data_IF_094095974230
#
_entry.id   IF_094095974230
#
_cell.length_a   1.000
_cell.length_b   1.000
_cell.length_c   1.000
_cell.angle_alpha   90.00
_cell.angle_beta   90.00
_cell.angle_gamma   90.00
#
_symmetry.space_group_name_H-M   'P 1'
#
loop_
_entity.id
_entity.type
_entity.pdbx_description
1 polymer ?
#
# COMPACT_ATOMS: atom_id res chain seq x y z
N UNK A 1 58.59 -39.30 -21.34
CA UNK A 1 59.16 -38.46 -21.51
C UNK A 1 58.10 -37.95 -22.37
N UNK A 2 57.50 -36.26 -22.09
CA UNK A 2 55.77 -35.67 -22.58
C UNK A 2 55.04 -36.10 -22.36
N UNK A 3 53.73 -35.47 -21.96
CA UNK A 3 53.68 -34.21 -21.35
C UNK A 3 52.49 -34.33 -20.51
N UNK A 4 52.01 -33.72 -19.57
CA UNK A 4 51.28 -32.93 -19.18
C UNK A 4 50.29 -31.82 -19.26
N UNK A 5 48.46 -32.06 -19.62
CA UNK A 5 48.17 -30.87 -20.22
C UNK A 5 47.49 -30.27 -18.92
N UNK A 6 47.94 -28.89 -18.99
CA UNK A 6 47.78 -27.54 -18.01
C UNK A 6 46.32 -27.57 -18.50
N UNK A 7 45.49 -27.44 -17.09
CA UNK A 7 43.93 -27.09 -17.66
C UNK A 7 43.90 -25.64 -17.15
N UNK A 8 43.37 -24.74 -18.79
CA UNK A 8 43.62 -23.47 -18.41
C UNK A 8 41.87 -23.55 -18.56
N UNK A 9 41.37 -23.06 -17.09
CA UNK A 9 40.40 -22.08 -16.93
C UNK A 9 40.19 -21.13 -17.61
N UNK A 10 39.47 -21.23 -18.74
CA UNK A 10 38.70 -19.80 -19.29
C UNK A 10 37.69 -19.47 -17.77
N UNK A 11 38.19 -18.03 -17.33
CA UNK A 11 37.19 -17.14 -16.96
C UNK A 11 36.07 -16.74 -17.81
N UNK A 12 35.19 -17.20 -18.12
CA UNK A 12 33.63 -16.94 -18.23
C UNK A 12 33.14 -15.49 -17.60
N UNK A 13 33.66 -14.28 -18.35
CA UNK A 13 33.18 -12.71 -17.75
C UNK A 13 31.65 -12.75 -16.93
N UNK A 14 31.75 -12.02 -16.03
CA UNK A 14 30.77 -11.56 -15.53
C UNK A 14 29.45 -10.74 -16.56
N UNK A 15 28.50 -11.22 -16.93
CA UNK A 15 27.78 -10.92 -17.85
C UNK A 15 27.39 -9.29 -16.69
N UNK A 16 27.95 -8.16 -17.00
CA UNK A 16 27.61 -6.89 -16.37
C UNK A 16 25.79 -7.19 -17.45
N UNK A 17 24.56 -6.77 -16.30
CA UNK A 17 23.66 -6.51 -17.30
C UNK A 17 23.49 -5.10 -17.68
N UNK A 18 22.86 -4.39 -18.87
CA UNK A 18 22.58 -4.01 -19.86
C UNK A 18 22.26 -2.69 -19.22
N UNK A 19 22.80 -1.61 -19.68
CA UNK A 19 22.25 -0.38 -19.29
C UNK A 19 21.18 0.02 -19.84
N UNK A 20 19.85 0.14 -19.00
CA UNK A 20 20.03 0.23 -18.16
C UNK A 20 18.90 -0.52 -17.51
N UNK A 21 18.73 -1.05 -16.11
CA UNK A 21 17.92 -2.14 -16.15
C UNK A 21 15.88 -1.42 -15.56
N UNK A 22 14.76 -2.02 -16.08
CA UNK A 22 13.74 -1.74 -15.88
C UNK A 22 13.43 -1.02 -14.29
N UNK A 23 14.22 -1.28 -13.84
CA UNK A 23 14.22 -1.29 -12.26
C UNK A 23 14.96 0.71 -11.69
N UNK A 24 15.72 0.73 -12.97
CA UNK A 24 16.53 2.17 -12.93
C UNK A 24 15.67 2.78 -13.68
N UNK A 25 14.48 2.70 -14.43
CA UNK A 25 13.99 3.81 -15.08
C UNK A 25 12.96 3.85 -13.94
N UNK A 26 12.16 2.96 -13.90
CA UNK A 26 11.00 2.82 -12.40
C UNK A 26 11.76 4.17 -11.41
N UNK A 27 12.87 3.61 -10.79
CA UNK A 27 13.95 4.64 -9.51
C UNK A 27 13.57 5.72 -10.48
N UNK A 28 14.29 6.41 -11.70
CA UNK A 28 14.87 7.75 -12.06
C UNK A 28 13.59 8.34 -12.45
N UNK A 29 12.39 7.97 -12.55
CA UNK A 29 10.96 8.67 -12.92
C UNK A 29 10.42 9.57 -11.90
N UNK A 30 10.07 10.87 -11.84
CA UNK A 30 9.79 11.85 -10.90
C UNK A 30 8.17 11.27 -10.17
N UNK A 31 7.82 11.18 -8.94
CA UNK A 31 6.82 11.43 -8.41
C UNK A 31 6.21 12.25 -8.05
N UNK A 32 5.01 11.65 -7.90
CA UNK A 32 3.62 13.01 -8.02
C UNK A 32 3.60 12.56 -5.80
N UNK A 33 3.12 13.67 -5.52
CA UNK A 33 2.93 13.88 -4.21
C UNK A 33 2.11 12.55 -3.48
N UNK A 34 2.65 11.91 -2.82
CA UNK A 34 2.01 10.80 -2.28
C UNK A 34 1.95 9.56 -3.09
N UNK A 35 2.72 9.40 -4.33
CA UNK A 35 3.38 8.31 -4.97
C UNK A 35 4.52 7.26 -4.62
N UNK A 36 4.27 6.26 -3.91
CA UNK A 36 5.30 5.48 -3.71
C UNK A 36 6.84 5.40 -4.66
N UNK A 37 7.93 5.92 -3.89
CA UNK A 37 8.93 5.54 -4.26
C UNK A 37 10.05 4.80 -4.16
N UNK A 38 9.68 4.00 -3.19
CA UNK A 38 10.74 2.98 -2.85
C UNK A 38 10.68 1.48 -3.51
N UNK A 39 11.34 1.30 -4.78
CA UNK A 39 11.45 0.11 -5.59
C UNK A 39 12.57 -0.31 -5.35
N UNK A 40 12.40 -2.02 -5.75
CA UNK A 40 12.99 -2.80 -5.56
C UNK A 40 13.19 -4.09 -6.35
N UNK A 41 13.86 -5.21 -6.24
CA UNK A 41 13.37 -6.41 -6.98
C UNK A 41 13.49 -7.24 -6.08
N UNK A 42 12.25 -8.07 -6.24
CA UNK A 42 11.67 -9.05 -5.24
C UNK A 42 12.00 -10.65 -5.80
N UNK A 43 12.98 -11.39 -5.16
CA UNK A 43 13.56 -12.49 -5.88
C UNK A 43 12.42 -13.63 -5.56
N UNK A 44 11.52 -13.43 -4.66
CA UNK A 44 10.20 -14.45 -4.62
C UNK A 44 9.58 -14.34 -6.03
N UNK A 45 9.04 -13.12 -6.27
CA UNK A 45 8.26 -13.32 -7.72
C UNK A 45 8.78 -13.04 -9.00
N UNK A 46 10.39 -12.47 -8.66
CA UNK A 46 11.68 -12.62 -9.71
C UNK A 46 11.51 -11.78 -10.45
N UNK A 47 10.23 -10.63 -9.87
CA UNK A 47 10.15 -9.14 -10.30
C UNK A 47 10.20 -7.78 -9.49
N UNK A 48 10.30 -6.84 -10.56
CA UNK A 48 10.65 -5.61 -10.28
C UNK A 48 9.36 -5.33 -8.93
N UNK A 49 9.40 -4.55 -8.03
CA UNK A 49 8.49 -4.30 -6.83
C UNK A 49 8.86 -2.61 -6.13
N UNK A 50 7.59 -2.09 -5.67
CA UNK A 50 7.47 -0.93 -5.15
C UNK A 50 6.70 -1.41 -3.39
N UNK A 51 7.47 -0.65 -2.74
CA UNK A 51 6.98 -0.55 -1.36
C UNK A 51 5.81 0.66 -1.46
N UNK A 52 4.85 0.38 -1.28
CA UNK A 52 3.67 1.42 -0.49
C UNK A 52 3.92 1.52 0.87
N UNK A 53 4.19 2.92 1.84
CA UNK A 53 4.31 2.98 3.35
C UNK A 53 2.98 3.81 3.26
N UNK A 54 3.12 3.39 4.57
CA UNK A 54 1.44 4.47 5.03
C UNK A 54 1.40 5.91 4.30
N UNK A 55 0.73 6.46 4.32
CA UNK A 55 -0.33 7.50 3.40
C UNK A 55 0.58 7.47 1.89
N UNK A 56 0.70 6.80 1.21
CA UNK A 56 1.40 6.97 -0.19
C UNK A 56 0.46 5.56 -0.96
N UNK A 57 0.39 5.88 -2.36
CA UNK A 57 -0.28 5.04 -3.28
C UNK A 57 0.75 4.80 -4.43
N UNK A 58 0.27 3.87 -5.46
CA UNK A 58 0.63 3.33 -6.53
C UNK A 58 -0.15 2.89 -7.45
N UNK A 59 0.19 3.53 -8.63
CA UNK A 59 -0.88 2.93 -9.80
C UNK A 59 0.14 2.65 -11.05
N UNK A 60 -0.15 1.02 -11.61
CA UNK A 60 0.58 0.82 -12.85
C UNK A 60 -0.23 0.16 -13.89
N UNK A 61 0.28 -0.26 -15.00
CA UNK A 61 -0.41 -1.15 -15.95
C UNK A 61 0.71 -2.05 -16.58
N UNK A 62 1.78 -2.12 -15.80
CA UNK A 62 3.10 -3.20 -16.27
C UNK A 62 3.12 -3.96 -15.64
N UNK A 63 3.77 -5.53 -15.48
CA UNK A 63 3.75 -6.48 -15.16
C UNK A 63 5.07 -6.21 -13.57
N UNK A 64 4.72 -5.74 -12.31
CA UNK A 64 4.76 -5.59 -11.26
C UNK A 64 4.87 -6.19 -10.07
N UNK A 65 5.11 -5.89 -8.91
CA UNK A 65 4.58 -5.91 -7.63
C UNK A 65 4.63 -4.98 -6.50
N UNK A 66 2.93 -4.62 -6.53
CA UNK A 66 2.87 -3.33 -5.55
C UNK A 66 2.95 -4.25 -4.40
N UNK A 67 3.47 -4.16 -3.19
CA UNK A 67 3.80 -4.64 -1.49
C UNK A 67 3.61 -3.50 -0.55
N UNK A 68 2.82 -4.02 0.60
CA UNK A 68 2.65 -3.39 1.03
C UNK A 68 2.42 -4.19 3.26
N UNK A 69 2.33 -3.94 4.06
CA UNK A 69 2.04 -4.82 5.39
C UNK A 69 1.53 -3.78 6.16
N UNK A 70 0.46 -4.24 6.55
CA UNK A 70 -0.59 -3.48 7.76
C UNK A 70 -0.83 -4.40 8.96
N UNK A 71 -1.37 -2.98 9.79
CA UNK A 71 -1.58 -3.06 11.02
C UNK A 71 -3.68 -2.95 11.42
N UNK A 72 -3.59 -1.91 11.70
CA UNK A 72 -4.77 -1.49 11.65
C UNK A 72 -5.20 -0.73 10.67
N UNK A 73 -4.11 -0.45 10.07
CA UNK A 73 -4.06 0.48 8.70
C UNK A 73 -5.14 -0.46 7.51
N UNK A 74 -5.33 0.18 6.34
CA UNK A 74 -6.02 -0.27 5.28
C UNK A 74 -5.25 -0.65 3.45
N UNK A 75 -5.35 -1.34 3.27
CA UNK A 75 -4.77 -0.93 1.81
C UNK A 75 -6.42 -1.31 0.79
N UNK A 76 -6.44 -0.70 0.24
CA UNK A 76 -7.30 -0.43 -1.19
C UNK A 76 -6.59 -0.54 -2.28
N UNK A 77 -6.47 -2.21 -2.75
CA UNK A 77 -6.40 -2.35 -4.59
C UNK A 77 -7.80 -2.10 -4.97
N UNK A 78 -7.34 -1.54 -6.01
CA UNK A 78 -8.39 -1.08 -7.35
C UNK A 78 -7.79 -1.54 -8.75
N UNK A 79 -8.54 -1.74 -9.56
CA UNK A 79 -8.43 -2.62 -10.51
C UNK A 79 -9.77 -2.24 -11.98
N UNK A 80 -8.83 -2.32 -13.05
CA UNK A 80 -9.78 -2.15 -14.47
C UNK A 80 -9.72 -2.82 -14.81
N UNK A 81 -10.75 -3.47 -15.33
CA UNK A 81 -10.66 -5.20 -15.78
C UNK A 81 -10.17 -5.13 -17.64
N UNK A 82 -10.90 -3.76 -18.08
CA UNK A 82 -11.10 -3.64 -19.21
C UNK A 82 -9.66 -3.06 -19.71
N UNK A 83 -9.10 -1.37 -19.12
CA UNK A 83 -8.25 -1.20 -19.30
C UNK A 83 -7.15 -1.98 -18.95
N UNK A 84 -7.33 -2.82 -17.67
CA UNK A 84 -6.05 -3.60 -17.37
C UNK A 84 -4.77 -2.40 -16.08
N UNK A 85 -5.25 -1.89 -16.07
CA UNK A 85 -4.50 -0.78 -15.03
C UNK A 85 -4.96 -1.26 -13.61
N UNK A 86 -4.16 -1.02 -12.56
CA UNK A 86 -4.74 -1.37 -10.87
C UNK A 86 -3.19 -0.29 -10.38
N UNK A 87 -4.21 0.03 -9.27
CA UNK A 87 -3.10 0.45 -7.86
C UNK A 87 -3.67 -0.34 -6.40
N UNK A 88 -2.55 0.18 -5.84
CA UNK A 88 -3.16 0.26 -4.48
C UNK A 88 -2.47 1.42 -3.67
N UNK A 89 -3.54 2.09 -2.16
CA UNK A 89 -3.14 2.63 -1.04
C UNK A 89 -2.60 2.34 -0.30
N UNK A 90 -2.52 2.83 1.24
CA UNK A 90 -2.52 2.59 2.08
C UNK A 90 -2.85 3.68 3.31
N UNK A 91 -3.90 3.62 3.59
CA UNK A 91 -4.08 4.68 4.56
C UNK A 91 -4.59 4.30 5.73
N UNK A 92 -4.35 5.43 6.83
CA UNK A 92 -3.96 4.94 7.95
C UNK A 92 -5.65 5.59 8.58
N UNK A 93 -6.44 6.12 8.52
CA UNK A 93 -7.08 6.92 9.50
C UNK A 93 -8.73 6.96 8.45
N UNK A 94 -9.63 7.26 9.00
CA UNK A 94 -10.55 7.13 7.75
C UNK A 94 -11.22 8.38 7.19
N UNK A 95 -10.87 9.71 7.94
CA UNK A 95 -11.20 10.95 7.54
C UNK A 95 -10.73 12.34 7.82
N UNK A 96 -9.98 13.15 7.34
CA UNK A 96 -9.38 14.39 8.00
C UNK A 96 -10.26 15.40 8.80
N UNK A 97 -11.81 15.40 8.76
CA UNK A 97 -12.48 16.39 8.93
C UNK A 97 -12.06 18.13 8.68
N UNK A 98 -11.00 17.71 7.58
CA UNK A 98 -10.39 18.68 6.59
C UNK A 98 -8.99 19.29 7.37
N UNK A 99 -8.35 18.48 8.04
CA UNK A 99 -7.19 18.97 8.29
C UNK A 99 -6.00 18.22 6.93
N UNK A 100 -4.87 19.11 7.02
CA UNK A 100 -4.00 19.21 5.34
C UNK A 100 -3.18 17.78 5.22
N UNK A 101 -3.46 16.70 6.01
CA UNK A 101 -2.12 15.62 6.03
C UNK A 101 -2.84 14.31 5.47
N UNK A 102 -3.01 14.90 3.86
CA UNK A 102 -3.78 14.04 2.81
C UNK A 102 -3.68 12.73 2.63
N UNK A 103 -2.72 12.02 2.09
CA UNK A 103 -2.84 11.01 2.03
C UNK A 103 -2.97 9.58 3.46
N UNK A 104 -3.04 10.13 4.11
CA UNK A 104 -3.16 9.15 5.66
C UNK A 104 -4.73 9.10 6.07
N UNK A 105 -5.36 9.86 4.94
CA UNK A 105 -6.83 9.50 5.43
C UNK A 105 -7.44 9.05 4.27
N UNK A 106 -8.23 8.14 4.06
CA UNK A 106 -8.95 7.48 3.79
C UNK A 106 -10.17 8.15 2.24
N UNK A 107 -10.48 8.80 2.80
CA UNK A 107 -10.93 10.13 1.89
C UNK A 107 -10.08 10.46 0.40
N UNK A 108 -9.21 11.20 1.13
CA UNK A 108 -8.34 11.78 0.44
C UNK A 108 -7.05 10.56 -0.98
N UNK A 109 -6.89 9.47 -0.06
CA UNK A 109 -6.06 8.59 -0.49
C UNK A 109 -6.81 7.89 -1.26
N UNK A 110 -8.40 7.11 -1.34
CA UNK A 110 -8.96 7.16 -2.57
C UNK A 110 -9.09 7.84 -3.70
N UNK A 111 -9.76 9.10 -3.17
CA UNK A 111 -9.58 10.25 -4.20
C UNK A 111 -7.88 10.29 -5.37
N UNK A 112 -7.06 10.17 -4.71
CA UNK A 112 -6.09 10.05 -5.15
C UNK A 112 -6.02 8.75 -6.32
N UNK A 113 -6.01 7.83 -5.66
CA UNK A 113 -5.58 6.73 -6.58
C UNK A 113 -6.60 6.16 -7.70
N UNK A 114 -7.92 6.51 -7.55
CA UNK A 114 -8.82 6.85 -8.00
C UNK A 114 -8.58 7.23 -9.43
N UNK A 115 -8.54 9.02 -9.29
CA UNK A 115 -7.63 9.65 -10.46
C UNK A 115 -6.95 9.79 -11.25
N UNK A 116 -5.54 9.14 -10.24
CA UNK A 116 -4.47 8.17 -10.95
C UNK A 116 -4.89 6.78 -12.16
N UNK A 117 -6.19 6.10 -11.60
CA UNK A 117 -6.08 5.28 -12.09
C UNK A 117 -7.20 5.66 -13.90
N UNK A 118 -7.72 6.76 -13.39
CA UNK A 118 -8.12 7.49 -14.49
C UNK A 118 -7.96 8.02 -15.62
N UNK A 119 -6.68 8.85 -15.06
CA UNK A 119 -5.36 9.24 -16.07
C UNK A 119 -4.83 7.98 -16.49
N UNK A 120 -4.84 6.78 -16.47
CA UNK A 120 -4.01 5.78 -17.19
C UNK A 120 -5.66 4.66 -17.78
N UNK A 121 -6.55 5.82 -17.73
CA UNK A 121 -7.48 5.47 -19.27
C UNK A 121 -8.55 3.69 -17.86
N UNK A 122 -8.19 4.02 -16.58
CA UNK A 122 -9.68 3.47 -16.24
C UNK A 122 -11.17 3.86 -16.17
N UNK A 123 -11.59 3.45 -16.19
CA UNK A 123 -13.25 3.97 -16.11
C UNK A 123 -13.67 3.02 -14.64
N UNK A 124 -14.57 4.38 -13.73
CA UNK A 124 -15.10 4.27 -12.90
C UNK A 124 -16.33 2.90 -12.57
N UNK A 125 -16.78 2.93 -13.96
CA UNK A 125 -17.94 1.67 -13.77
C UNK A 125 -17.20 0.10 -14.35
N UNK A 126 -15.51 0.07 -14.24
CA UNK A 126 -15.05 -0.84 -14.83
C UNK A 126 -13.88 -1.54 -13.84
N UNK A 127 -13.91 -0.61 -12.90
CA UNK A 127 -13.03 -0.71 -11.26
C UNK A 127 -13.82 -2.11 -10.38
N UNK A 128 -12.97 -2.54 -9.75
CA UNK A 128 -12.82 -3.46 -8.69
C UNK A 128 -12.07 -3.00 -7.72
N UNK A 129 -13.15 -3.45 -6.60
CA UNK A 129 -12.28 -3.35 -5.16
C UNK A 129 -11.51 -4.76 -4.43
N UNK A 130 -10.40 -5.16 -4.36
CA UNK A 130 -10.21 -5.74 -2.97
C UNK A 130 -9.50 -5.10 -1.90
N UNK A 131 -9.50 -5.30 -0.44
CA UNK A 131 -9.53 -4.70 0.72
C UNK A 131 -8.95 -5.33 1.63
N UNK A 132 -7.78 -4.96 2.25
CA UNK A 132 -7.07 -5.48 3.45
C UNK A 132 -6.49 -5.12 4.16
N UNK A 133 -6.57 -5.52 5.53
CA UNK A 133 -5.65 -5.09 6.57
C UNK A 133 -6.72 -4.73 7.78
N UNK A 134 -6.87 -3.71 8.06
CA UNK A 134 -7.72 -3.62 9.60
C UNK A 134 -7.10 -4.55 10.80
N UNK A 135 -6.38 -4.73 11.05
CA UNK A 135 -5.98 -5.92 11.90
C UNK A 135 -5.76 -4.91 13.41
N UNK A 136 -6.09 -6.03 14.25
CA UNK A 136 -6.45 -6.08 15.62
C UNK A 136 -4.84 -6.32 16.21
N UNK A 137 -3.62 -5.36 15.64
CA UNK A 137 -2.09 -6.33 16.39
C UNK A 137 -1.85 -5.83 17.84
N UNK A 138 -3.10 -5.00 18.48
CA UNK A 138 -2.82 -4.95 19.99
C UNK A 138 -4.46 -5.18 20.76
N UNK A 139 -4.14 -5.83 21.92
CA UNK A 139 -5.05 -5.76 22.52
C UNK A 139 -5.08 -4.05 23.32
N UNK A 140 -5.78 -3.66 23.39
CA UNK A 140 -5.94 -2.25 23.83
C UNK A 140 -7.42 -1.64 23.87
N UNK A 141 -8.30 -1.22 24.27
CA UNK A 141 -9.26 -0.46 24.01
C UNK A 141 -9.39 1.05 22.77
N UNK A 142 -8.21 1.17 22.68
CA UNK A 142 -8.14 2.40 21.52
C UNK A 142 -7.72 2.00 20.24
N UNK A 143 -7.28 0.85 19.68
CA UNK A 143 -6.47 -0.24 19.00
C UNK A 143 -7.93 -0.61 18.21
N UNK A 144 -8.54 -1.40 18.62
CA UNK A 144 -9.81 -2.02 18.26
C UNK A 144 -10.73 -1.50 17.56
N UNK A 145 -10.58 0.02 17.99
CA UNK A 145 -11.39 1.18 17.39
C UNK A 145 -11.04 1.45 15.88
N UNK A 146 -9.46 1.06 15.86
CA UNK A 146 -9.55 1.99 14.44
C UNK A 146 -9.04 1.12 13.46
N UNK A 147 -9.05 0.12 13.44
CA UNK A 147 -9.12 -1.20 12.36
C UNK A 147 -10.57 -1.33 12.20
N UNK A 148 -11.71 -1.43 13.06
CA UNK A 148 -13.40 -0.97 12.56
C UNK A 148 -12.97 -0.09 11.88
N UNK A 149 -12.68 0.96 12.28
CA UNK A 149 -13.60 2.26 11.85
C UNK A 149 -12.78 2.58 10.16
N UNK A 150 -11.73 1.93 10.11
CA UNK A 150 -11.23 2.15 8.77
C UNK A 150 -11.73 1.24 7.79
N UNK A 151 -12.41 -0.14 8.73
CA UNK A 151 -12.87 -1.05 7.54
C UNK A 151 -14.61 -0.53 6.80
N UNK A 152 -14.88 -0.21 8.12
CA UNK A 152 -16.32 0.79 8.18
C UNK A 152 -16.01 1.86 6.77
N UNK A 153 -14.94 2.85 6.67
CA UNK A 153 -14.51 4.01 5.93
C UNK A 153 -14.91 3.11 4.63
N UNK A 154 -13.98 2.60 4.30
CA UNK A 154 -13.41 1.97 2.93
C UNK A 154 -14.72 1.17 2.68
N UNK A 155 -15.41 0.58 3.28
CA UNK A 155 -16.58 -0.28 2.71
C UNK A 155 -18.03 0.87 2.28
N UNK A 156 -18.00 1.94 3.14
CA UNK A 156 -18.98 2.66 2.68
C UNK A 156 -19.06 3.40 1.48
N UNK A 157 -17.01 4.20 1.72
CA UNK A 157 -16.96 4.91 0.60
C UNK A 157 -17.01 4.10 -0.96
N UNK A 158 -17.17 2.80 -0.90
CA UNK A 158 -16.66 1.86 -2.17
C UNK A 158 -17.67 1.82 -2.51
N UNK A 159 -18.90 1.39 -1.47
CA UNK A 159 -20.36 1.36 -1.44
C UNK A 159 -21.18 2.88 -2.38
N UNK A 160 -20.48 4.23 -2.14
CA UNK A 160 -20.89 5.15 -2.65
C UNK A 160 -20.59 4.84 -3.58
N UNK A 161 -19.12 5.61 -4.33
CA UNK A 161 -18.80 5.05 -5.68
C UNK A 161 -19.24 4.28 -6.69
N UNK A 162 -20.26 3.05 -6.16
CA UNK A 162 -20.61 2.31 -7.08
C UNK A 162 -19.34 1.17 -7.33
N UNK A 163 -18.36 0.81 -6.31
CA UNK A 163 -17.28 0.27 -6.81
C UNK A 163 -17.38 -1.09 -5.77
N UNK A 164 -17.84 -2.97 -6.76
CA UNK A 164 -18.07 -3.65 -6.37
C UNK A 164 -16.44 -4.05 -5.47
N UNK A 165 -16.56 -4.97 -4.04
CA UNK A 165 -15.36 -5.35 -3.56
C UNK A 165 -15.83 -6.75 -4.18
N UNK A 166 -14.78 -7.55 -4.55
CA UNK A 166 -14.90 -8.79 -4.88
C UNK A 166 -13.84 -9.71 -4.11
N UNK A 167 -13.49 -9.14 -3.54
CA UNK A 167 -12.62 -9.71 -2.40
C UNK A 167 -11.94 -8.88 -0.99
N UNK A 168 -11.69 -9.55 0.24
CA UNK A 168 -11.26 -8.84 1.35
C UNK A 168 -10.60 -10.23 2.30
N UNK A 169 -9.29 -9.37 2.71
CA UNK A 169 -9.02 -10.10 3.92
C UNK A 169 -8.83 -8.65 4.92
N UNK A 170 -9.66 -8.83 6.06
CA UNK A 170 -9.66 -7.69 7.14
C UNK A 170 -9.98 -7.88 8.28
N UNK A 171 -9.71 -6.75 9.52
CA UNK A 171 -10.03 -7.33 10.83
C UNK A 171 -8.81 -8.07 11.66
N UNK A 172 -9.08 -9.35 12.12
CA UNK A 172 -8.46 -10.04 12.71
C UNK A 172 -7.38 -10.06 13.35
N UNK A 173 -6.68 -10.88 14.37
CA UNK A 173 -5.41 -10.70 15.26
C UNK A 173 -4.16 -10.35 14.16
N UNK A 174 -4.22 -10.84 13.36
CA UNK A 174 -3.30 -10.85 12.36
C UNK A 174 -2.55 -9.82 11.61
N UNK A 175 -1.24 -9.20 11.86
CA UNK A 175 -0.82 -8.23 10.51
C UNK A 175 -0.82 -9.20 9.24
N UNK A 176 -1.00 -7.92 8.35
CA UNK A 176 -0.91 -8.47 6.82
C UNK A 176 0.17 -8.24 5.90
N UNK A 177 1.07 -8.81 5.19
CA UNK A 177 1.86 -8.53 3.89
C UNK A 177 1.12 -8.62 2.81
N UNK A 178 0.54 -7.84 2.16
CA UNK A 178 -0.32 -7.53 0.73
C UNK A 178 0.60 -7.66 -0.63
N UNK A 179 0.49 -8.17 -1.47
CA UNK A 179 0.97 -8.17 -2.86
C UNK A 179 -0.14 -7.95 -3.84
N UNK A 180 0.01 -6.88 -4.66
CA UNK A 180 -0.52 -6.76 -5.64
C UNK A 180 -0.11 -6.84 -7.12
N UNK A 181 -1.00 -7.12 -8.37
CA UNK A 181 -0.30 -6.93 -9.24
C UNK A 181 -0.89 -6.33 -9.95
N UNK A 182 -0.68 -5.30 -10.60
CA UNK A 182 -1.61 -3.95 -11.43
C UNK A 182 -1.78 -4.73 -12.95
N UNK A 183 -1.33 -5.36 -13.35
CA UNK A 183 -1.40 -5.63 -14.73
C UNK A 183 -2.77 -6.70 -14.89
N UNK A 184 -2.84 -7.47 -13.54
CA UNK A 184 -4.13 -8.58 -13.38
C UNK A 184 -4.88 -8.57 -12.65
N UNK A 185 -5.16 -7.75 -11.74
CA UNK A 185 -5.59 -7.11 -10.18
C UNK A 185 -5.88 -8.40 -9.23
N UNK A 186 -4.40 -9.34 -9.51
CA UNK A 186 -4.37 -10.48 -8.96
C UNK A 186 -4.04 -9.98 -7.24
N UNK A 187 -4.03 -10.22 -6.19
CA UNK A 187 -3.88 -10.11 -4.69
C UNK A 187 -3.43 -11.53 -4.23
N UNK A 188 -2.71 -11.31 -3.66
CA UNK A 188 -2.00 -12.16 -2.48
C UNK A 188 -2.12 -11.58 -1.37
N UNK A 189 -2.55 -11.93 -0.05
CA UNK A 189 -1.76 -11.95 1.56
C UNK A 189 -1.71 -13.24 2.13
N UNK A 190 -0.29 -12.76 2.67
CA UNK A 190 0.32 -13.81 3.74
C UNK A 190 0.41 -12.67 5.11
N UNK A 191 -1.43 -13.27 5.96
CA UNK A 191 -0.72 -13.04 7.29
C UNK A 191 0.38 -13.70 7.84
N UNK A 192 1.18 -12.53 8.86
CA UNK A 192 2.03 -12.52 9.38
C UNK A 192 1.96 -12.62 10.90
N UNK A 193 3.19 -14.13 11.47
CA UNK A 193 3.60 -14.30 12.94
C UNK A 193 3.78 -12.92 13.15
N UNK A 194 3.13 -12.51 14.51
CA UNK A 194 3.99 -11.41 15.09
C UNK A 194 5.58 -11.20 15.32
N UNK A 195 6.65 -11.44 14.25
CA UNK A 195 7.79 -11.52 14.43
C UNK A 195 8.52 -10.03 14.36
N UNK A 196 7.30 -8.85 14.16
CA UNK A 196 7.85 -7.76 14.51
C UNK A 196 7.08 -6.52 14.92
N UNK A 197 6.48 -6.94 16.02
CA UNK A 197 5.50 -6.16 16.63
C UNK A 197 5.76 -4.78 16.69
N UNK A 198 6.75 -4.11 17.21
CA UNK A 198 7.31 -2.93 17.41
C UNK A 198 7.12 -2.21 16.72
N UNK A 199 7.80 -2.11 14.94
CA UNK A 199 7.40 -2.02 13.93
C UNK A 199 6.21 -1.12 13.21
N UNK A 200 5.06 -2.74 13.65
CA UNK A 200 3.82 -2.34 13.57
C UNK A 200 2.70 -1.23 14.68
N UNK A 201 3.41 -1.15 16.15
CA UNK A 201 2.99 -0.66 16.92
C UNK A 201 3.40 0.78 16.73
N UNK A 202 4.49 0.84 16.54
CA UNK A 202 5.09 2.05 16.37
C UNK A 202 4.56 2.53 15.02
N UNK A 203 3.95 2.48 14.01
CA UNK A 203 2.80 2.76 12.90
C UNK A 203 1.71 3.06 13.60
N UNK A 204 0.80 2.01 14.45
CA UNK A 204 -0.36 2.26 14.90
C UNK A 204 -0.49 3.42 15.91
N UNK A 205 0.76 3.39 16.92
CA UNK A 205 0.87 4.35 17.32
C UNK A 205 1.00 6.21 16.87
N UNK A 206 1.79 5.92 15.76
CA UNK A 206 1.59 7.26 15.03
C UNK A 206 0.48 7.65 14.68
N UNK A 207 -0.40 6.80 14.08
CA UNK A 207 -1.71 6.94 13.18
C UNK A 207 -2.84 7.37 14.83
N UNK A 208 -2.58 6.79 15.80
CA UNK A 208 -3.07 7.32 16.93
C UNK A 208 -3.08 8.33 17.66
N UNK A 209 -1.66 9.07 17.71
CA UNK A 209 -1.04 9.95 18.95
C UNK A 209 -1.88 11.40 18.25
N UNK A 210 -2.28 11.62 16.92
CA UNK A 210 -2.62 12.72 16.08
C UNK A 210 -3.59 12.91 16.14
N UNK A 211 -4.99 11.88 16.85
CA UNK A 211 -6.07 11.63 16.33
C UNK A 211 -7.03 12.70 17.42
N UNK A 212 -6.33 12.98 18.67
CA UNK A 212 -7.01 13.86 19.81
C UNK A 212 -6.64 15.71 19.64
N UNK A 213 -7.91 15.70 19.06
CA UNK A 213 -7.94 17.55 19.13
C UNK A 213 -7.69 18.16 20.12
N UNK A 214 -7.14 19.38 20.60
CA UNK A 214 -6.86 19.45 22.18
C UNK A 214 -8.62 19.89 22.58
N UNK A 215 -8.07 19.33 23.57
CA UNK A 215 -9.50 19.42 24.60
C UNK A 215 -9.76 21.08 24.67
N UNK A 216 -10.71 21.46 24.07
CA UNK A 216 -11.66 22.78 24.34
C UNK A 216 -11.58 22.90 25.57
N UNK A 217 -10.57 23.59 26.67
CA UNK A 217 -10.86 23.41 28.00
C UNK A 217 -12.32 24.62 27.74
N UNK A 218 -13.51 24.41 28.02
CA UNK A 218 -14.58 25.42 28.09
C UNK A 218 -14.23 26.09 29.26
N UNK A 219 -13.50 27.46 28.82
CA UNK A 219 -13.75 28.98 29.72
C UNK A 219 -14.94 29.33 29.03
N UNK A 220 -15.91 29.62 30.21
CA UNK A 220 -16.77 30.30 30.33
C UNK A 220 -16.51 31.71 30.22
N UNK A 221 -17.22 32.14 28.24
CA UNK A 221 -17.11 33.97 28.63
C UNK A 221 -18.76 33.96 29.20
N UNK A 222 -18.25 34.95 29.95
CA UNK A 222 -19.09 36.44 30.57
C UNK A 222 -19.87 36.81 29.39
N UNK A 223 -21.15 37.10 28.96
CA UNK A 223 -21.19 38.30 28.08
C UNK A 223 -21.44 39.41 29.00
N UNK A 224 -20.87 40.75 28.62
CA UNK A 224 -21.41 41.90 29.06
C UNK A 224 -21.11 42.58 27.63
#
# INVERSE_FOLDING_TARGET
MVDSPTLRTSFTGTAGAPAGSRLEKLKSHPRKPGEASFFFYDAHFKNDAVKVLPGEYFVHDEDLVIMTTLGSCIAACLWDRNAKVGGMNHFMLPDSGGAQDGGRYGSYAMELLINELMKRGASRSTLEAKVFGGGQVIAGMNTINVGQRNTEFVTNYLKTEHIPIVSKDVLEIYPRKVCFFPASGKAMVKRLAAANPEALLAQDRAASQRVVPPSSGAGSIDLF
#
